data_IF_745890513591
#
_entry.id   IF_745890513591
#
_cell.length_a   1.000
_cell.length_b   1.000
_cell.length_c   1.000
_cell.angle_alpha   90.00
_cell.angle_beta   90.00
_cell.angle_gamma   90.00
#
_symmetry.space_group_name_H-M   'P 1'
#
loop_
_entity.id
_entity.type
_entity.pdbx_description
1 polymer ?
#
# COMPACT_ATOMS: atom_id res chain seq x y z
N UNK A 1 3.59 8.61 -17.41
CA UNK A 1 2.86 8.88 -18.96
C UNK A 1 1.84 8.51 -18.56
N UNK A 2 1.20 9.79 -18.91
CA UNK A 2 -0.68 10.31 -18.99
C UNK A 2 -1.35 9.98 -20.23
N UNK A 3 -0.98 8.36 -20.54
CA UNK A 3 -1.56 7.92 -21.79
C UNK A 3 -2.96 7.96 -21.83
N UNK A 4 -4.28 7.20 -21.03
CA UNK A 4 -5.13 7.40 -20.29
C UNK A 4 -5.92 6.44 -21.26
N UNK A 5 -5.28 5.59 -21.79
CA UNK A 5 -5.87 4.55 -22.57
C UNK A 5 -6.82 3.71 -21.66
N UNK A 6 -6.35 3.24 -20.37
CA UNK A 6 -6.99 2.68 -19.08
C UNK A 6 -8.30 2.83 -19.16
N UNK A 7 -8.80 4.24 -19.42
CA UNK A 7 -10.52 4.95 -19.47
C UNK A 7 -11.27 4.33 -20.08
N UNK A 8 -11.11 3.54 -21.42
CA UNK A 8 -11.01 2.44 -22.09
C UNK A 8 -11.60 0.56 -21.76
N UNK A 9 -10.48 0.58 -21.06
CA UNK A 9 -10.45 -0.44 -21.06
C UNK A 9 -10.10 -1.60 -19.67
N UNK A 10 -9.86 -0.71 -18.69
CA UNK A 10 -10.03 -0.95 -16.94
C UNK A 10 -8.92 -1.75 -17.22
N UNK A 11 -8.05 -1.88 -17.99
CA UNK A 11 -6.64 -2.05 -17.73
C UNK A 11 -5.29 -1.37 -18.43
N UNK A 12 -4.24 -1.75 -17.56
CA UNK A 12 -3.01 -0.95 -18.18
C UNK A 12 -2.67 -1.29 -19.92
N UNK A 13 -2.25 -0.70 -20.69
CA UNK A 13 -2.04 -0.90 -22.11
C UNK A 13 -0.43 -1.62 -22.25
N UNK A 14 0.12 -1.43 -21.05
CA UNK A 14 1.84 -1.53 -20.89
C UNK A 14 1.87 -2.83 -21.17
N UNK A 15 2.57 -3.59 -21.98
CA UNK A 15 2.83 -4.80 -21.40
C UNK A 15 3.97 -5.35 -20.34
N UNK A 16 3.60 -5.86 -19.22
CA UNK A 16 4.50 -5.79 -18.10
C UNK A 16 3.69 -6.72 -16.99
N UNK A 17 3.84 -6.26 -16.10
CA UNK A 17 3.06 -7.43 -14.70
C UNK A 17 2.18 -6.86 -13.77
N UNK A 18 2.19 -5.61 -14.15
CA UNK A 18 0.92 -4.62 -13.42
C UNK A 18 -0.55 -5.10 -13.52
N UNK A 19 -1.00 -5.88 -14.95
CA UNK A 19 -2.13 -6.39 -15.06
C UNK A 19 -2.76 -7.54 -13.78
N UNK A 20 -1.40 -8.74 -13.77
CA UNK A 20 -1.33 -9.87 -13.31
C UNK A 20 -1.33 -9.19 -11.45
N UNK A 21 -0.20 -7.97 -11.46
CA UNK A 21 -0.93 -7.54 -10.25
C UNK A 21 -2.32 -7.33 -9.75
N UNK A 22 -2.97 -6.60 -10.54
CA UNK A 22 -4.33 -5.40 -10.02
C UNK A 22 -5.53 -7.10 -10.33
N UNK A 23 -5.53 -7.76 -10.88
CA UNK A 23 -5.84 -9.73 -10.81
C UNK A 23 -5.81 -9.67 -9.28
N UNK A 24 -4.40 -10.08 -8.36
CA UNK A 24 -4.36 -10.24 -7.45
C UNK A 24 -4.65 -9.45 -6.35
N UNK A 25 -4.54 -8.47 -6.23
CA UNK A 25 -5.27 -6.76 -5.35
C UNK A 25 -6.69 -7.35 -5.59
N UNK A 26 -7.60 -7.18 -7.00
CA UNK A 26 -8.80 -7.56 -6.90
C UNK A 26 -9.32 -9.07 -6.29
N UNK A 27 -8.62 -10.15 -6.36
CA UNK A 27 -8.99 -11.17 -5.26
C UNK A 27 -8.75 -11.37 -4.16
N UNK A 28 -7.61 -10.75 -2.95
CA UNK A 28 -7.50 -10.80 -2.03
C UNK A 28 -8.14 -10.32 -1.37
N UNK A 29 -8.36 -10.67 -0.35
CA UNK A 29 -9.71 -10.12 1.32
C UNK A 29 -8.73 -9.41 1.41
N UNK A 30 -7.48 -9.50 1.66
CA UNK A 30 -6.36 -8.46 2.78
C UNK A 30 -5.02 -7.69 2.01
N UNK A 31 -5.22 -6.84 1.60
CA UNK A 31 -3.77 -5.80 1.39
C UNK A 31 -3.16 -5.53 2.03
N UNK A 32 -1.60 -6.01 1.48
CA UNK A 32 -0.43 -5.74 2.84
C UNK A 32 0.71 -4.57 1.95
N UNK A 33 0.54 -3.03 1.85
CA UNK A 33 1.66 -2.30 1.80
C UNK A 33 2.65 -2.48 2.31
N UNK A 34 4.14 -2.40 2.21
CA UNK A 34 5.23 -1.73 2.64
C UNK A 34 5.86 -0.95 2.35
N UNK A 35 5.66 0.42 2.77
CA UNK A 35 6.06 1.78 2.47
C UNK A 35 7.30 2.30 2.89
N UNK A 36 8.63 2.35 2.21
CA UNK A 36 9.73 2.96 2.63
C UNK A 36 9.47 4.61 2.99
N UNK A 37 9.62 5.27 3.69
CA UNK A 37 9.80 6.85 3.91
C UNK A 37 10.79 7.15 3.49
N UNK A 38 10.67 8.04 2.36
CA UNK A 38 11.93 8.46 1.62
C UNK A 38 11.64 10.20 1.59
N UNK A 39 12.41 11.19 2.14
CA UNK A 39 12.24 12.24 2.04
C UNK A 39 10.47 12.72 2.69
N UNK A 40 10.15 11.90 3.87
CA UNK A 40 8.63 12.36 3.91
C UNK A 40 7.61 11.69 3.19
N UNK A 41 7.79 10.81 2.27
CA UNK A 41 6.65 10.38 1.03
C UNK A 41 7.20 9.34 0.73
N UNK A 42 6.45 8.46 -0.22
CA UNK A 42 6.15 7.40 -0.64
C UNK A 42 7.56 7.34 -1.71
N UNK A 43 8.27 5.69 -1.52
CA UNK A 43 9.59 5.84 -2.70
C UNK A 43 8.69 6.19 -4.47
N UNK A 44 9.67 6.20 -4.86
CA UNK A 44 9.16 6.85 -6.41
C UNK A 44 8.86 5.37 -7.00
N UNK A 45 9.28 3.77 -7.01
CA UNK A 45 8.73 3.10 -6.98
C UNK A 45 7.35 2.87 -6.33
N UNK A 46 7.25 2.38 -5.24
CA UNK A 46 5.62 2.98 -5.03
C UNK A 46 4.71 3.98 -5.32
N UNK A 47 5.42 5.08 -5.88
CA UNK A 47 4.57 6.01 -6.32
C UNK A 47 4.09 5.54 -8.12
N UNK A 48 5.29 5.13 -8.61
CA UNK A 48 4.87 4.46 -10.16
C UNK A 48 3.51 3.21 -9.70
N UNK A 49 3.92 2.76 -8.62
CA UNK A 49 2.52 1.33 -8.56
C UNK A 49 1.51 2.07 -8.43
N UNK A 50 1.67 3.37 -7.79
CA UNK A 50 0.19 3.86 -7.76
C UNK A 50 -0.82 4.45 -8.67
N UNK A 51 0.62 5.03 -9.33
CA UNK A 51 -0.01 5.42 -10.56
C UNK A 51 -0.68 5.03 -11.37
N UNK A 52 -0.10 3.60 -11.68
CA UNK A 52 -0.24 2.39 -12.67
C UNK A 52 -1.51 1.74 -11.83
N UNK A 53 -2.11 1.85 -11.37
CA UNK A 53 -3.26 1.20 -10.60
C UNK A 53 -4.44 2.78 -11.07
N UNK A 54 -4.54 3.19 -11.79
CA UNK A 54 -5.39 4.38 -12.55
C UNK A 54 -6.59 3.65 -12.72
N UNK A 55 -6.45 2.57 -13.81
CA UNK A 55 -7.23 1.89 -14.27
C UNK A 55 -8.17 1.50 -13.00
N UNK A 56 -7.88 0.45 -12.10
CA UNK A 56 -9.02 0.96 -10.84
C UNK A 56 -9.91 1.99 -10.36
N UNK A 57 -9.76 3.13 -10.68
CA UNK A 57 -10.32 4.50 -10.36
C UNK A 57 -11.75 4.30 -10.63
N UNK A 58 -11.71 3.64 -11.97
CA UNK A 58 -13.17 4.53 -12.28
C UNK A 58 -14.03 2.66 -12.50
N UNK A 59 -13.13 1.67 -12.45
CA UNK A 59 -13.99 0.49 -12.50
C UNK A 59 -14.39 -0.07 -10.71
N UNK A 60 -13.81 0.72 -9.44
CA UNK A 60 -14.55 0.08 -8.33
C UNK A 60 -13.92 -0.56 -7.93
N UNK A 61 -13.08 -1.63 -8.67
CA UNK A 61 -13.01 -3.13 -8.28
C UNK A 61 -12.17 -3.37 -6.49
N UNK A 62 -11.39 -2.21 -6.37
CA UNK A 62 -10.95 -2.14 -5.29
C UNK A 62 -11.72 -1.56 -3.62
N UNK A 63 -13.27 -1.44 -4.21
CA UNK A 63 -14.44 -0.38 -3.25
C UNK A 63 -14.61 -1.14 -1.94
N UNK A 64 -14.15 -0.80 -1.09
CA UNK A 64 -14.11 -1.67 0.51
C UNK A 64 -12.80 -2.99 1.37
N UNK A 65 -11.91 -3.09 -0.12
CA UNK A 65 -11.14 -3.74 0.31
C UNK A 65 -10.24 -3.61 1.27
N UNK A 66 -9.77 -4.51 2.59
CA UNK A 66 -9.40 -4.18 3.68
C UNK A 66 -7.93 -3.88 3.27
N UNK A 67 -7.31 -2.65 3.66
CA UNK A 67 -5.68 -2.67 3.67
C UNK A 67 -5.31 -2.33 4.82
N UNK A 68 -3.64 -2.96 5.08
CA UNK A 68 -3.00 -2.70 6.00
C UNK A 68 -1.98 -1.65 5.47
N UNK A 69 -1.22 -0.73 6.06
CA UNK A 69 0.02 -0.33 5.92
C UNK A 69 1.05 -0.45 6.74
N UNK A 70 2.04 -0.90 6.61
CA UNK A 70 3.38 -1.15 7.68
C UNK A 70 4.59 -0.06 6.33
N UNK A 71 4.67 0.85 7.53
CA UNK A 71 5.86 1.89 7.36
C UNK A 71 7.06 1.64 7.63
N UNK A 72 8.38 2.37 6.86
CA UNK A 72 9.87 1.84 7.52
C UNK A 72 10.45 3.75 7.29
N UNK A 73 10.92 3.94 8.41
CA UNK A 73 11.77 5.22 8.10
C UNK A 73 12.89 5.47 9.23
N UNK A 74 14.08 6.05 8.98
CA UNK A 74 14.50 6.72 10.15
C UNK A 74 14.59 7.69 10.71
N UNK A 75 12.91 8.34 10.82
CA UNK A 75 12.32 9.34 11.62
C UNK A 75 11.90 8.74 13.17
N UNK A 76 11.07 9.46 13.75
CA UNK A 76 10.14 9.46 14.92
C UNK A 76 9.15 8.88 14.18
N UNK A 77 8.80 6.87 14.80
CA UNK A 77 7.76 6.56 14.38
C UNK A 77 6.17 7.20 14.03
N UNK A 78 5.71 8.47 14.80
CA UNK A 78 4.05 8.90 14.74
C UNK A 78 4.42 9.99 13.31
N UNK A 79 5.76 10.76 13.51
CA UNK A 79 6.12 11.65 12.22
C UNK A 79 5.79 10.65 11.25
N UNK A 80 6.91 9.26 10.97
CA UNK A 80 6.59 8.82 9.84
C UNK A 80 5.50 8.13 9.01
N UNK A 81 4.81 7.67 10.45
CA UNK A 81 3.33 7.40 9.73
C UNK A 81 2.38 8.57 9.17
N UNK A 82 2.63 9.78 9.94
CA UNK A 82 1.53 10.63 9.75
C UNK A 82 1.76 11.70 8.03
N UNK A 83 3.26 11.76 8.00
CA UNK A 83 3.88 12.26 6.70
C UNK A 83 3.02 10.78 5.72
N UNK A 84 3.77 9.58 5.87
CA UNK A 84 3.07 8.53 4.88
C UNK A 84 1.52 8.56 4.58
N UNK A 85 0.67 8.69 5.63
CA UNK A 85 -0.55 8.57 5.49
C UNK A 85 -1.05 9.72 4.45
N UNK A 86 -0.77 11.19 5.02
CA UNK A 86 -1.21 11.96 3.66
C UNK A 86 -0.78 11.77 2.73
N UNK A 87 0.41 11.29 2.09
CA UNK A 87 1.10 10.93 0.92
C UNK A 87 0.47 9.94 0.44
N UNK A 88 -0.59 9.01 0.74
CA UNK A 88 -1.14 7.98 0.29
C UNK A 88 -2.75 8.47 0.71
N UNK A 89 -3.35 9.28 1.29
CA UNK A 89 -5.04 9.56 1.58
C UNK A 89 -4.99 9.67 0.21
N UNK A 90 -5.00 10.32 -0.88
CA UNK A 90 -5.53 10.75 -2.04
C UNK A 90 -5.81 9.38 -2.78
N UNK A 91 -4.73 8.31 -2.97
CA UNK A 91 -5.00 7.37 -3.86
C UNK A 91 -5.79 5.88 -2.95
N UNK A 92 -5.86 6.28 -1.86
CA UNK A 92 -6.95 5.22 -0.43
C UNK A 92 -7.99 6.04 -1.14
N UNK A 93 -8.48 7.05 -1.55
CA UNK A 93 -9.95 7.32 -1.15
C UNK A 93 -10.51 7.44 -2.77
N UNK A 94 -9.08 7.89 -3.83
CA UNK A 94 -9.68 7.08 -5.14
C UNK A 94 -10.14 6.14 -5.63
N UNK A 95 -9.19 4.83 -5.11
CA UNK A 95 -9.64 3.30 -4.91
C UNK A 95 -11.01 2.87 -3.80
N UNK A 96 -11.43 4.04 -3.08
CA UNK A 96 -12.10 3.68 -1.65
C UNK A 96 -11.47 2.84 -1.24
N UNK A 97 -10.18 2.21 -0.55
CA UNK A 97 -9.82 1.52 0.34
C UNK A 97 -10.38 1.37 1.67
N UNK A 98 -10.53 0.67 2.37
CA UNK A 98 -10.70 0.46 3.74
C UNK A 98 -9.64 0.42 4.73
N UNK A 99 -8.51 1.46 5.26
CA UNK A 99 -7.60 1.37 5.93
C UNK A 99 -7.97 0.91 7.41
N UNK A 100 -7.36 -0.35 7.53
CA UNK A 100 -7.80 -1.03 8.69
C UNK A 100 -7.00 -1.01 10.07
N UNK A 101 -5.56 -0.81 9.89
CA UNK A 101 -4.30 -0.56 10.21
C UNK A 101 -3.61 0.15 9.64
N UNK A 102 -2.62 0.73 10.10
CA UNK A 102 -1.24 1.64 10.21
C UNK A 102 -0.35 1.16 10.80
N UNK A 103 1.14 0.82 10.75
CA UNK A 103 1.97 0.32 11.52
C UNK A 103 3.20 1.06 11.13
N UNK A 104 4.42 1.63 12.17
CA UNK A 104 5.34 2.02 11.47
C UNK A 104 6.80 2.20 12.30
N UNK A 105 7.74 1.58 11.80
CA UNK A 105 8.76 1.09 12.32
C UNK A 105 10.21 2.45 12.17
N UNK A 106 10.48 2.89 13.56
CA UNK A 106 11.73 3.46 13.10
C UNK A 106 12.74 2.73 12.65
N UNK A 107 13.39 2.69 11.73
CA UNK A 107 15.11 1.71 11.34
C UNK A 107 15.88 2.53 10.27
N UNK A 108 17.39 2.21 10.22
CA UNK A 108 17.96 2.70 9.47
C UNK A 108 17.99 1.83 8.51
N UNK A 109 18.26 0.58 8.98
CA UNK A 109 18.57 -1.25 8.08
C UNK A 109 17.55 -2.19 8.39
N UNK A 110 17.71 -3.54 7.99
CA UNK A 110 16.51 -4.60 7.86
C UNK A 110 16.28 -4.99 9.70
N UNK A 111 18.06 -5.26 10.13
CA UNK A 111 18.20 -5.31 11.06
C UNK A 111 17.48 -5.07 12.72
N UNK A 112 17.33 -3.40 12.61
CA UNK A 112 16.87 -3.08 13.73
C UNK A 112 15.03 -3.38 13.44
N UNK A 113 14.54 -3.60 12.69
CA UNK A 113 13.17 -4.06 12.36
C UNK A 113 13.03 -5.61 12.88
N UNK A 114 13.92 -6.18 12.42
CA UNK A 114 13.75 -7.72 13.12
C UNK A 114 14.15 -7.90 14.68
N UNK A 115 14.71 -6.74 15.44
CA UNK A 115 15.29 -6.79 16.80
C UNK A 115 13.35 -6.28 17.30
N UNK A 116 12.66 -5.89 16.61
CA UNK A 116 11.20 -5.26 17.23
C UNK A 116 10.02 -6.47 17.55
N UNK A 117 10.82 -7.73 17.14
CA UNK A 117 9.91 -8.61 17.42
C UNK A 117 8.66 -8.88 18.06
N UNK A 118 7.93 -8.24 19.38
CA UNK A 118 6.80 -7.57 19.57
C UNK A 118 5.67 -6.86 18.90
N UNK A 119 6.00 -6.15 17.99
CA UNK A 119 5.40 -5.53 17.44
C UNK A 119 5.16 -5.99 16.01
N UNK A 120 6.37 -7.13 15.51
CA UNK A 120 6.18 -7.94 13.98
C UNK A 120 4.86 -8.96 14.82
N UNK A 121 5.14 -9.34 16.07
CA UNK A 121 3.70 -10.70 16.11
C UNK A 121 2.58 -9.59 16.47
N UNK A 122 2.72 -8.60 16.84
CA UNK A 122 1.12 -8.04 17.17
C UNK A 122 0.36 -7.65 15.45
N UNK A 123 1.53 -6.94 14.18
CA UNK A 123 0.86 -7.44 12.79
C UNK A 123 0.70 -8.31 12.50
N UNK A 124 1.34 -9.18 12.87
CA UNK A 124 1.15 -11.03 12.64
C UNK A 124 -0.11 -11.59 12.82
N UNK A 125 -0.61 -11.25 14.29
CA UNK A 125 -1.68 -11.18 14.76
C UNK A 125 -2.94 -10.27 14.34
N UNK A 126 -3.02 -9.07 13.83
CA UNK A 126 -3.71 -8.62 12.70
C UNK A 126 -4.29 -8.57 11.48
N UNK A 127 -3.04 -9.26 10.51
CA UNK A 127 -3.08 -9.70 9.81
C UNK A 127 -3.80 -11.13 9.92
N UNK A 128 -3.64 -12.03 10.66
CA UNK A 128 -4.58 -13.58 10.92
C UNK A 128 -6.04 -13.01 11.07
N UNK A 129 -6.40 -11.98 12.06
CA UNK A 129 -7.42 -12.06 12.22
C UNK A 129 -8.32 -11.23 11.20
N UNK A 130 -7.84 -10.82 10.49
CA UNK A 130 -8.34 -9.95 9.03
C UNK A 130 -8.56 -10.65 7.96
N UNK A 131 -7.35 -11.67 7.86
CA UNK A 131 -7.63 -13.30 6.67
C UNK A 131 -8.80 -13.92 7.32
N UNK A 132 -10.03 -14.44 7.04
CA UNK A 132 -10.83 -15.27 7.28
C UNK A 132 -10.45 -16.33 7.51
N UNK A 133 -9.02 -17.03 7.97
CA UNK A 133 -8.31 -18.55 7.57
C UNK A 133 -8.52 -19.05 9.10
#
# INVERSE_FOLDING_TARGET
MGCLACHHTDRCVIKDDINSIIDKLVESELIVFGVPNYFDNVSGLFKNFMDRLHPLYKSKQLKNKNVIFIYVGGGEENGTKKELHQAINGFCKYLSLDIKKEFSFRALNIDEVNKQKEKIKEILNNIKNMSSI
#
